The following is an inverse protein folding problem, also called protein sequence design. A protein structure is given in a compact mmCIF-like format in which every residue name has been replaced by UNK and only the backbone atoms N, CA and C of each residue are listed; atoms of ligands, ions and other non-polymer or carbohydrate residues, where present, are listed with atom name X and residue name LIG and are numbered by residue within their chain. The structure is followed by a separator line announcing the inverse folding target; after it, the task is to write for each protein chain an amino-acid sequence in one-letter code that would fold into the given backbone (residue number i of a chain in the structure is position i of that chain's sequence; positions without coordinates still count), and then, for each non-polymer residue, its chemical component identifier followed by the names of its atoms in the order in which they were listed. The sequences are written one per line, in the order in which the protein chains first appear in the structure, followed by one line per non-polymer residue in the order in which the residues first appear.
data_IF_084351374842
#
_entry.id   IF_084351374842
#
_cell.length_a   1.000
_cell.length_b   1.000
_cell.length_c   1.000
_cell.angle_alpha   90.00
_cell.angle_beta   90.00
_cell.angle_gamma   90.00
#
_symmetry.space_group_name_H-M   'P 1'
#
loop_
_entity.id
_entity.type
_entity.pdbx_description
1 polymer ?
#
# COMPACT_ATOMS: atom_id res chain seq x y z
N UNK A 1 18.90 -30.77 -45.01
CA UNK A 1 19.36 -29.42 -44.58
C UNK A 1 17.73 -28.43 -43.83
N UNK A 2 17.83 -28.12 -42.34
CA UNK A 2 17.02 -27.35 -41.83
C UNK A 2 17.64 -25.98 -41.87
N UNK A 3 17.15 -25.14 -42.18
CA UNK A 3 17.96 -23.32 -41.86
C UNK A 3 17.53 -22.89 -40.64
N UNK A 4 18.73 -23.20 -40.26
CA UNK A 4 18.62 -22.07 -38.88
C UNK A 4 18.14 -20.69 -38.78
N UNK A 5 17.07 -20.13 -38.28
CA UNK A 5 16.41 -19.24 -38.19
C UNK A 5 17.39 -17.88 -36.86
N UNK A 6 18.37 -17.73 -37.61
CA UNK A 6 19.40 -16.57 -36.51
C UNK A 6 18.29 -15.37 -35.52
N UNK A 7 17.69 -15.95 -34.73
CA UNK A 7 17.08 -14.64 -33.64
C UNK A 7 18.18 -14.08 -33.36
N UNK A 8 18.33 -13.06 -33.93
CA UNK A 8 19.22 -11.65 -33.33
C UNK A 8 18.11 -11.16 -32.74
N UNK A 9 18.62 -11.14 -31.16
CA UNK A 9 17.72 -11.00 -29.96
C UNK A 9 18.07 -9.04 -30.31
N UNK A 10 17.37 -8.02 -30.41
CA UNK A 10 18.38 -7.31 -29.87
C UNK A 10 17.97 -6.56 -28.52
N UNK A 11 19.03 -5.97 -28.14
CA UNK A 11 18.80 -5.85 -26.72
C UNK A 11 17.71 -5.10 -26.31
N UNK A 12 16.92 -5.56 -25.29
CA UNK A 12 15.55 -4.56 -25.05
C UNK A 12 16.34 -3.83 -23.83
N UNK A 13 16.18 -2.28 -24.15
CA UNK A 13 16.51 -1.24 -23.75
C UNK A 13 15.46 -1.42 -21.82
N UNK A 14 16.24 -1.14 -20.53
CA UNK A 14 15.24 -1.16 -19.27
C UNK A 14 14.32 -0.28 -19.57
N UNK A 15 13.45 -0.90 -18.81
CA UNK A 15 11.99 0.06 -18.56
C UNK A 15 12.80 1.76 -17.76
N UNK A 16 12.27 2.84 -18.39
CA UNK A 16 12.92 4.28 -18.03
C UNK A 16 12.08 4.79 -16.70
N UNK A 17 11.05 4.01 -16.29
CA UNK A 17 10.04 4.50 -15.33
C UNK A 17 10.95 3.95 -14.26
N UNK A 18 10.73 2.05 -14.10
CA UNK A 18 10.95 1.55 -13.10
C UNK A 18 12.57 0.79 -12.79
N UNK A 19 13.46 0.81 -14.05
CA UNK A 19 14.53 0.37 -14.24
C UNK A 19 14.52 -0.79 -14.57
N UNK A 20 13.67 -2.34 -14.72
CA UNK A 20 13.06 -2.99 -15.10
C UNK A 20 12.89 -3.12 -16.50
N UNK A 21 13.95 -4.48 -16.90
CA UNK A 21 13.93 -4.82 -18.51
C UNK A 21 12.79 -5.53 -18.78
N UNK A 22 12.05 -5.47 -19.82
CA UNK A 22 11.02 -6.08 -20.12
C UNK A 22 11.32 -6.66 -20.95
N UNK A 23 10.52 -7.78 -21.85
CA UNK A 23 10.47 -9.16 -22.60
C UNK A 23 10.58 -8.05 -24.18
N UNK A 24 11.23 -8.42 -25.16
CA UNK A 24 11.37 -7.76 -26.19
C UNK A 24 10.52 -7.67 -27.24
N UNK A 25 9.30 -7.79 -27.36
CA UNK A 25 8.08 -7.67 -27.62
C UNK A 25 7.05 -7.33 -27.16
N UNK A 26 7.48 -6.74 -25.57
CA UNK A 26 6.68 -6.15 -24.45
C UNK A 26 6.26 -4.35 -25.05
N UNK A 27 5.00 -4.12 -25.21
CA UNK A 27 4.53 -2.79 -25.50
C UNK A 27 4.58 -1.78 -24.22
N UNK A 28 4.03 -2.64 -23.06
CA UNK A 28 4.21 -1.92 -21.95
C UNK A 28 4.97 -2.63 -21.01
N UNK A 29 5.55 -1.92 -20.10
CA UNK A 29 6.62 -2.78 -19.02
C UNK A 29 5.73 -3.59 -17.91
N UNK A 30 6.04 -4.73 -17.51
CA UNK A 30 5.06 -5.27 -16.72
C UNK A 30 5.07 -5.12 -15.13
N UNK A 31 6.02 -4.28 -14.84
CA UNK A 31 6.67 -3.86 -13.29
C UNK A 31 5.93 -2.88 -13.32
N UNK A 32 5.60 -1.53 -13.95
CA UNK A 32 4.98 -0.36 -13.73
C UNK A 32 3.92 0.18 -14.98
N UNK A 33 3.74 -0.99 -15.73
CA UNK A 33 2.50 -0.33 -16.63
C UNK A 33 3.09 0.96 -17.63
N UNK A 34 4.07 1.11 -17.60
CA UNK A 34 4.75 2.05 -18.75
C UNK A 34 4.76 1.51 -19.84
N UNK A 35 4.36 2.70 -20.99
CA UNK A 35 4.36 2.20 -22.25
C UNK A 35 5.58 2.19 -22.77
N UNK A 36 6.46 1.39 -23.33
CA UNK A 36 7.28 1.10 -23.87
C UNK A 36 7.54 1.76 -25.85
N UNK A 37 6.46 1.81 -26.34
CA UNK A 37 6.29 1.69 -27.81
C UNK A 37 6.31 4.01 -27.36
N UNK A 38 6.57 4.03 -26.62
CA UNK A 38 6.00 5.96 -26.56
C UNK A 38 7.46 6.34 -26.53
N UNK A 39 8.98 5.60 -26.47
CA UNK A 39 10.23 6.00 -26.62
C UNK A 39 10.72 6.25 -28.05
N UNK A 40 9.90 5.67 -28.76
CA UNK A 40 10.24 6.00 -30.12
C UNK A 40 9.75 7.50 -30.74
N UNK A 41 8.85 8.13 -29.99
CA UNK A 41 8.39 9.44 -30.97
C UNK A 41 8.60 10.70 -29.83
N UNK A 42 8.79 10.24 -28.56
CA UNK A 42 9.02 10.92 -27.35
C UNK A 42 10.36 11.80 -28.07
N UNK A 43 10.47 13.37 -28.13
CA UNK A 43 11.79 13.80 -28.50
C UNK A 43 12.17 14.52 -26.73
N UNK A 44 13.21 14.47 -26.40
CA UNK A 44 13.28 15.41 -24.82
C UNK A 44 13.85 16.14 -24.94
N UNK A 45 13.87 17.37 -23.73
CA UNK A 45 14.43 19.01 -24.36
C UNK A 45 16.25 18.88 -23.82
N UNK A 46 16.99 19.22 -24.66
CA UNK A 46 18.51 18.89 -24.51
C UNK A 46 18.69 19.87 -23.39
N UNK A 47 18.07 20.67 -23.21
CA UNK A 47 18.34 21.50 -22.03
C UNK A 47 17.65 21.13 -20.60
N UNK A 48 16.53 20.97 -20.41
CA UNK A 48 16.00 20.42 -19.16
C UNK A 48 15.92 19.06 -18.70
N UNK A 49 15.86 17.93 -19.89
CA UNK A 49 15.51 16.96 -20.03
C UNK A 49 14.08 16.31 -19.93
N UNK A 50 13.19 17.49 -20.07
CA UNK A 50 11.12 17.13 -19.66
C UNK A 50 11.03 16.44 -20.89
N UNK A 51 10.23 15.82 -20.78
CA UNK A 51 9.49 14.89 -22.07
C UNK A 51 8.98 16.38 -23.25
N UNK A 52 9.18 16.52 -24.69
CA UNK A 52 8.49 17.22 -25.23
C UNK A 52 7.54 16.38 -26.39
N UNK A 53 6.42 17.13 -26.29
CA UNK A 53 5.25 16.65 -27.36
C UNK A 53 5.73 16.91 -28.90
N UNK A 54 5.09 15.91 -29.67
CA UNK A 54 6.02 15.73 -30.94
C UNK A 54 5.33 17.31 -31.62
N UNK A 55 4.30 18.32 -31.41
CA UNK A 55 4.05 19.28 -31.83
C UNK A 55 4.47 20.66 -31.21
N UNK A 56 5.33 20.38 -29.71
CA UNK A 56 5.51 21.77 -28.92
C UNK A 56 6.93 22.22 -29.90
N UNK A 57 6.83 23.43 -30.12
CA UNK A 57 7.97 24.49 -30.86
C UNK A 57 9.03 25.00 -29.65
N UNK A 58 8.41 24.85 -28.34
CA UNK A 58 9.21 25.42 -26.98
C UNK A 58 9.36 24.27 -25.82
N UNK A 59 9.91 24.31 -25.23
CA UNK A 59 9.57 23.31 -24.11
C UNK A 59 9.02 24.38 -22.77
N UNK A 60 7.24 23.75 -22.81
CA UNK A 60 6.84 24.07 -21.83
C UNK A 60 7.04 23.94 -19.99
N UNK A 61 8.17 23.32 -19.81
CA UNK A 61 8.94 23.58 -18.47
C UNK A 61 9.98 24.40 -18.36
N UNK A 62 10.56 24.81 -19.37
CA UNK A 62 11.79 25.90 -19.52
C UNK A 62 11.93 26.96 -20.64
N UNK A 63 11.21 26.91 -21.41
CA UNK A 63 10.73 27.64 -22.49
C UNK A 63 11.84 27.60 -23.56
N UNK A 64 12.72 26.44 -23.16
CA UNK A 64 13.93 26.50 -24.68
C UNK A 64 12.96 25.93 -25.82
N UNK A 65 13.92 26.85 -27.17
CA UNK A 65 13.13 26.27 -28.71
C UNK A 65 13.51 25.15 -29.14
N UNK A 66 13.18 24.64 -30.00
CA UNK A 66 13.76 22.83 -30.52
C UNK A 66 14.64 23.29 -31.33
N UNK A 67 16.01 22.67 -31.56
CA UNK A 67 17.17 22.84 -32.40
C UNK A 67 16.55 22.69 -33.95
N UNK A 68 15.19 21.95 -34.09
CA UNK A 68 14.80 21.69 -35.94
C UNK A 68 14.17 22.98 -36.46
N UNK A 69 13.83 23.96 -35.21
CA UNK A 69 12.71 24.93 -36.64
C UNK A 69 13.15 26.09 -36.73
N UNK A 70 15.11 26.23 -36.59
CA UNK A 70 16.26 26.77 -37.66
C UNK A 70 15.97 26.82 -39.16
N UNK A 71 15.36 26.00 -40.04
CA UNK A 71 15.67 25.53 -41.31
C UNK A 71 14.76 24.62 -41.91
N UNK A 72 13.69 25.21 -42.15
CA UNK A 72 12.63 24.66 -43.36
C UNK A 72 11.30 25.81 -44.05
N UNK A 73 11.75 26.76 -44.07
CA UNK A 73 11.21 27.46 -45.24
C UNK A 73 11.94 26.65 -46.68
N UNK A 74 10.84 25.11 -46.97
CA UNK A 74 10.41 24.64 -48.39
C UNK A 74 9.94 23.31 -48.43
N UNK A 75 8.88 23.61 -48.91
CA UNK A 75 7.84 22.48 -49.75
C UNK A 75 8.11 20.99 -49.35
N UNK A 76 6.63 20.46 -49.23
CA UNK A 76 6.82 19.04 -49.61
C UNK A 76 5.93 18.21 -48.65
N UNK A 77 4.27 18.62 -49.41
CA UNK A 77 3.33 17.70 -49.35
C UNK A 77 3.64 15.92 -48.65
N UNK A 78 2.37 15.88 -47.57
CA UNK A 78 2.33 14.48 -47.64
C UNK A 78 1.12 14.42 -46.80
N UNK A 79 0.20 14.06 -47.72
CA UNK A 79 -1.06 13.47 -47.65
C UNK A 79 -1.57 13.18 -46.00
N UNK A 80 -2.73 13.71 -46.34
CA UNK A 80 -4.30 13.56 -44.84
C UNK A 80 -4.19 11.58 -45.47
N UNK A 81 -3.98 11.06 -44.21
CA UNK A 81 -4.21 10.04 -44.36
C UNK A 81 -4.91 10.24 -42.76
N UNK A 82 -6.62 9.93 -42.98
CA UNK A 82 -7.22 10.57 -41.66
C UNK A 82 -7.16 9.29 -41.20
N UNK A 83 -6.46 8.99 -39.75
CA UNK A 83 -7.00 7.91 -38.84
C UNK A 83 -6.95 9.02 -37.74
N UNK A 84 -8.42 9.34 -37.09
CA UNK A 84 -8.83 10.27 -36.29
C UNK A 84 -8.06 9.23 -34.71
N UNK A 85 -6.96 10.59 -33.85
CA UNK A 85 -5.97 10.19 -33.50
C UNK A 85 -7.17 9.37 -31.70
N UNK A 86 -6.96 8.26 -31.79
CA UNK A 86 -7.30 7.69 -30.76
C UNK A 86 -8.01 8.00 -29.46
N UNK A 87 -9.36 8.54 -29.30
CA UNK A 87 -9.47 9.16 -27.94
C UNK A 87 -8.51 9.32 -27.14
N UNK A 88 -7.51 10.06 -26.59
CA UNK A 88 -6.37 10.59 -26.03
C UNK A 88 -6.96 10.20 -24.31
N UNK A 89 -8.04 10.65 -24.39
CA UNK A 89 -9.06 10.48 -22.83
C UNK A 89 -9.60 9.28 -22.51
N UNK A 90 -9.91 8.49 -23.49
CA UNK A 90 -10.54 7.25 -23.76
C UNK A 90 -9.35 6.32 -23.69
N UNK A 91 -7.94 6.70 -23.83
CA UNK A 91 -7.05 5.43 -23.70
C UNK A 91 -6.60 5.55 -22.36
N UNK A 92 -6.46 7.38 -21.92
CA UNK A 92 -5.77 7.40 -20.62
C UNK A 92 -7.10 6.75 -19.19
N UNK A 93 -8.30 6.66 -19.32
CA UNK A 93 -9.78 6.14 -18.63
C UNK A 93 -9.20 4.74 -18.72
N UNK A 94 -8.79 4.11 -20.13
CA UNK A 94 -8.82 2.35 -19.95
C UNK A 94 -7.32 2.08 -19.25
N UNK A 95 -6.44 2.95 -19.58
CA UNK A 95 -4.97 2.49 -18.76
C UNK A 95 -5.23 2.69 -17.45
N UNK A 96 -6.23 3.67 -16.34
CA UNK A 96 -6.51 3.35 -15.48
C UNK A 96 -7.06 2.70 -15.09
N UNK A 97 -8.24 2.06 -15.87
CA UNK A 97 -8.77 1.12 -15.08
C UNK A 97 -8.19 -0.44 -15.09
N UNK A 98 -7.23 -0.52 -15.88
CA UNK A 98 -5.70 -1.40 -15.98
C UNK A 98 -5.64 -1.72 -15.02
N UNK A 99 -4.75 -0.11 -14.68
CA UNK A 99 -3.56 -0.40 -13.28
C UNK A 99 -4.50 -0.55 -12.20
N UNK A 100 -5.96 -0.22 -11.80
CA UNK A 100 -6.60 -0.23 -10.87
C UNK A 100 -7.09 -1.55 -10.34
N UNK A 101 -6.93 -3.16 -11.24
CA UNK A 101 -7.30 -4.51 -11.43
C UNK A 101 -6.27 -5.00 -11.03
N UNK A 102 -4.81 -4.20 -11.67
CA UNK A 102 -3.04 -4.87 -11.08
C UNK A 102 -3.30 -4.09 -9.78
N UNK A 103 -3.41 -2.80 -9.22
CA UNK A 103 -3.13 -2.90 -7.75
C UNK A 103 -3.77 -3.68 -6.75
N UNK A 104 -4.98 -4.05 -7.19
CA UNK A 104 -6.24 -5.07 -6.95
C UNK A 104 -5.89 -6.13 -6.84
N UNK A 105 -4.73 -6.48 -7.37
CA UNK A 105 -3.85 -7.94 -7.22
C UNK A 105 -4.27 -8.61 -8.73
N UNK A 106 -5.34 -8.15 -9.72
CA UNK A 106 -5.43 -8.69 -10.93
C UNK A 106 -3.86 -9.54 -11.69
N UNK A 107 -4.12 -10.59 -12.46
CA UNK A 107 -2.69 -10.67 -13.19
C UNK A 107 -3.20 -10.97 -14.72
N UNK A 108 -2.34 -9.60 -15.55
CA UNK A 108 -2.28 -9.66 -17.23
C UNK A 108 -2.13 -11.21 -17.83
N UNK A 109 -3.24 -11.52 -18.47
CA UNK A 109 -3.09 -12.71 -18.65
C UNK A 109 -3.03 -12.40 -20.60
N UNK A 110 -3.77 -11.35 -21.16
CA UNK A 110 -3.57 -10.80 -22.81
C UNK A 110 -3.46 -9.45 -22.78
N UNK A 111 -2.95 -9.33 -23.31
CA UNK A 111 -2.87 -7.81 -23.82
C UNK A 111 -2.72 -7.52 -25.50
N UNK A 112 -4.14 -7.29 -25.94
CA UNK A 112 -3.95 -6.49 -27.06
C UNK A 112 -3.64 -5.01 -27.94
N UNK A 113 -3.70 -4.38 -26.63
CA UNK A 113 -3.38 -2.81 -26.51
C UNK A 113 -5.10 -2.42 -26.34
N UNK A 114 -5.57 -2.41 -27.44
CA UNK A 114 -7.14 -1.49 -26.89
C UNK A 114 -7.78 -2.60 -26.23
N UNK A 115 -7.40 -4.04 -25.92
CA UNK A 115 -8.28 -4.53 -25.07
C UNK A 115 -7.35 -5.51 -24.24
N UNK A 116 -7.29 -5.46 -22.66
CA UNK A 116 -6.99 -6.66 -21.81
C UNK A 116 -7.49 -7.88 -21.36
N UNK A 117 -7.07 -8.91 -21.20
CA UNK A 117 -8.11 -9.84 -20.31
C UNK A 117 -7.20 -9.82 -18.97
N UNK A 118 -7.67 -9.53 -18.15
CA UNK A 118 -7.35 -9.68 -16.78
C UNK A 118 -7.61 -11.08 -15.76
N UNK A 119 -6.57 -11.76 -14.98
CA UNK A 119 -7.41 -12.63 -14.05
C UNK A 119 -6.89 -12.85 -12.64
N UNK A 120 -8.11 -12.67 -11.93
CA UNK A 120 -7.89 -13.07 -10.64
C UNK A 120 -7.60 -14.42 -10.40
N UNK A 121 -6.36 -14.13 -9.32
CA UNK A 121 -6.03 -15.53 -8.70
C UNK A 121 -5.79 -15.54 -7.24
N UNK A 122 -6.42 -16.15 -6.58
CA UNK A 122 -6.41 -16.15 -5.29
C UNK A 122 -6.05 -17.83 -5.03
N UNK A 123 -5.06 -18.01 -3.53
CA UNK A 123 -4.86 -19.01 -3.03
C UNK A 123 -5.99 -18.85 -2.09
N UNK A 124 -6.16 -18.26 -1.35
CA UNK A 124 -7.52 -18.25 -0.58
C UNK A 124 -7.41 -17.98 0.54
N UNK A 125 -8.17 -17.96 1.84
CA UNK A 125 -7.56 -17.43 2.86
C UNK A 125 -6.84 -18.22 3.73
N UNK A 126 -5.68 -17.15 4.07
CA UNK A 126 -4.73 -17.60 5.18
C UNK A 126 -5.61 -18.58 6.81
N UNK A 127 -6.36 -18.13 7.07
CA UNK A 127 -7.30 -19.08 8.34
C UNK A 127 -7.72 -19.97 7.82
N UNK A 128 -7.92 -20.29 6.53
CA UNK A 128 -8.62 -21.68 6.23
C UNK A 128 -7.28 -22.48 6.07
N UNK A 129 -6.14 -22.04 5.29
CA UNK A 129 -5.32 -22.66 5.24
C UNK A 129 -4.36 -23.23 6.08
N UNK A 130 -4.57 -22.57 7.59
CA UNK A 130 -3.97 -22.78 8.66
C UNK A 130 -5.01 -24.19 9.12
N UNK A 131 -6.56 -24.07 9.34
CA UNK A 131 -7.38 -25.21 9.97
C UNK A 131 -7.18 -26.02 9.14
N UNK A 132 -7.25 -26.29 7.91
CA UNK A 132 -7.07 -27.20 6.96
C UNK A 132 -5.53 -28.41 7.30
N UNK A 133 -4.73 -27.31 7.64
CA UNK A 133 -3.32 -27.86 7.37
C UNK A 133 -3.54 -28.58 9.27
N UNK A 134 -4.22 -28.32 9.98
CA UNK A 134 -4.31 -28.66 11.13
C UNK A 134 -4.86 -30.03 10.97
N UNK A 135 -6.04 -29.81 10.52
CA UNK A 135 -7.42 -31.21 10.60
C UNK A 135 -7.15 -31.87 9.54
N UNK A 136 -6.54 -32.04 8.47
CA UNK A 136 -6.20 -32.77 7.19
C UNK A 136 -4.87 -33.00 7.14
N UNK A 137 -3.70 -32.75 7.75
CA UNK A 137 -2.61 -32.86 7.66
C UNK A 137 -1.83 -31.99 6.38
N UNK A 138 -2.16 -31.49 5.71
CA UNK A 138 -2.32 -30.62 4.23
C UNK A 138 -2.80 -30.57 2.88
N UNK A 139 -3.64 -32.53 2.67
CA UNK A 139 -4.09 -32.37 1.96
C UNK A 139 -5.12 -31.48 1.47
N UNK A 140 -6.04 -31.06 2.50
CA UNK A 140 -7.00 -30.13 2.54
C UNK A 140 -6.49 -28.85 1.86
N UNK A 141 -5.16 -28.13 2.45
CA UNK A 141 -4.47 -26.87 1.56
C UNK A 141 -4.52 -27.29 0.24
N UNK A 142 -3.87 -28.23 -0.32
CA UNK A 142 -3.64 -28.10 -2.06
C UNK A 142 -4.84 -28.49 -2.73
N UNK A 143 -6.17 -29.18 -2.13
CA UNK A 143 -7.24 -29.23 -2.78
C UNK A 143 -7.92 -27.94 -2.58
N UNK A 144 -7.88 -27.23 -1.42
CA UNK A 144 -8.49 -25.41 -1.22
C UNK A 144 -7.84 -24.90 -2.44
N UNK A 145 -6.14 -24.45 -2.04
CA UNK A 145 -5.82 -23.99 -2.77
C UNK A 145 -6.37 -23.90 -4.47
N UNK A 146 -6.14 -25.48 -4.72
CA UNK A 146 -6.19 -25.49 -6.35
C UNK A 146 -7.60 -25.18 -6.92
N UNK A 147 -8.96 -25.41 -5.83
CA UNK A 147 -10.09 -24.99 -6.24
C UNK A 147 -10.14 -23.25 -6.28
N UNK A 148 -9.24 -22.31 -4.95
CA UNK A 148 -9.44 -21.12 -5.10
C UNK A 148 -9.07 -20.95 -6.45
N UNK A 149 -7.27 -21.46 -7.01
CA UNK A 149 -6.52 -20.94 -7.76
C UNK A 149 -7.09 -21.37 -9.53
N UNK A 150 -7.77 -22.34 -9.42
CA UNK A 150 -8.35 -22.63 -11.18
C UNK A 150 -10.04 -22.54 -11.09
N UNK A 151 -10.55 -22.89 -10.24
CA UNK A 151 -12.33 -22.52 -10.23
C UNK A 151 -12.66 -21.22 -9.86
N UNK A 152 -12.34 -20.98 -9.22
CA UNK A 152 -13.02 -19.33 -8.40
C UNK A 152 -12.15 -18.43 -8.91
N UNK A 153 -10.99 -18.61 -9.89
CA UNK A 153 -10.75 -17.36 -10.85
C UNK A 153 -11.38 -17.00 -11.58
N UNK A 154 -11.68 -15.32 -11.60
CA UNK A 154 -12.67 -14.97 -12.21
C UNK A 154 -11.63 -14.22 -12.90
N UNK A 155 -12.27 -14.39 -14.43
CA UNK A 155 -11.79 -13.44 -15.46
C UNK A 155 -12.19 -12.15 -16.14
N UNK A 156 -11.28 -11.68 -16.55
CA UNK A 156 -12.15 -10.20 -16.76
C UNK A 156 -11.36 -9.79 -18.24
N UNK A 157 -12.47 -9.08 -18.92
CA UNK A 157 -12.20 -8.86 -20.52
C UNK A 157 -12.33 -6.79 -19.58
N UNK A 158 -11.31 -6.08 -20.36
CA UNK A 158 -11.45 -4.84 -20.84
C UNK A 158 -10.98 -4.03 -22.12
N UNK A 159 -11.82 -3.28 -22.59
CA UNK A 159 -11.57 -2.73 -24.01
C UNK A 159 -11.59 -1.00 -23.45
N UNK A 160 -11.04 -0.78 -24.88
CA UNK A 160 -10.76 0.88 -24.75
C UNK A 160 -12.42 1.49 -24.69
N UNK A 161 -13.09 0.64 -25.75
CA UNK A 161 -14.54 1.36 -25.82
C UNK A 161 -15.46 1.19 -24.66
N UNK A 162 -14.68 0.45 -23.63
CA UNK A 162 -15.75 0.07 -22.36
C UNK A 162 -15.83 1.17 -21.27
N UNK A 163 -17.18 1.79 -21.14
CA UNK A 163 -17.75 2.98 -20.56
C UNK A 163 -17.15 2.48 -19.08
N UNK A 164 -17.59 3.46 -18.14
CA UNK A 164 -17.29 3.42 -16.65
C UNK A 164 -18.33 2.02 -16.07
N UNK A 165 -17.27 1.25 -15.32
CA UNK A 165 -18.60 0.42 -14.64
C UNK A 165 -19.47 0.14 -14.56
N UNK A 166 -20.98 -0.19 -14.90
CA UNK A 166 -21.90 -0.11 -13.94
C UNK A 166 -22.05 -0.43 -12.49
N UNK A 167 -22.87 0.61 -11.92
CA UNK A 167 -23.18 0.33 -10.20
C UNK A 167 -22.93 -1.19 -9.74
N UNK A 168 -23.93 -1.96 -10.36
CA UNK A 168 -23.83 -3.68 -10.46
C UNK A 168 -22.82 -4.43 -10.40
N UNK A 169 -21.88 -4.03 -11.19
CA UNK A 169 -20.55 -4.74 -11.33
C UNK A 169 -19.44 -4.41 -9.98
N UNK A 170 -19.78 -2.79 -9.37
CA UNK A 170 -18.99 -2.33 -8.24
C UNK A 170 -18.86 -3.32 -7.00
N UNK A 171 -17.66 -3.23 -6.20
CA UNK A 171 -17.46 -4.07 -5.18
C UNK A 171 -17.96 -3.24 -3.82
N UNK A 172 -18.84 -3.58 -3.27
CA UNK A 172 -19.62 -3.20 -2.05
C UNK A 172 -18.56 -2.43 -1.26
N UNK A 173 -18.75 -1.12 -0.70
CA UNK A 173 -17.78 -0.50 -0.40
C UNK A 173 -17.78 -0.97 1.81
N UNK A 174 -15.88 -1.68 1.39
CA UNK A 174 -15.55 -2.04 2.86
C UNK A 174 -15.98 -3.58 2.86
N UNK A 175 -16.05 -4.14 1.62
CA UNK A 175 -16.49 -5.24 1.38
C UNK A 175 -15.96 -6.36 1.82
N UNK A 176 -14.55 -6.24 2.31
CA UNK A 176 -12.93 -7.35 2.25
C UNK A 176 -13.43 -8.48 3.68
N UNK A 177 -14.55 -8.41 4.22
CA UNK A 177 -15.19 -9.29 5.06
C UNK A 177 -15.81 -10.26 4.62
N UNK A 178 -14.75 -11.11 3.65
CA UNK A 178 -15.31 -12.59 3.57
C UNK A 178 -15.70 -13.83 4.62
N UNK A 179 -16.82 -13.74 4.60
CA UNK A 179 -17.70 -14.67 5.80
C UNK A 179 -17.17 -15.81 6.20
N UNK A 180 -16.11 -16.33 5.34
CA UNK A 180 -15.63 -17.98 5.50
C UNK A 180 -14.64 -17.42 6.28
N UNK A 181 -13.57 -16.05 6.02
CA UNK A 181 -12.67 -15.99 6.69
C UNK A 181 -12.94 -15.65 8.31
N UNK A 182 -13.98 -14.57 8.32
CA UNK A 182 -14.29 -14.59 10.06
C UNK A 182 -14.69 -16.10 10.30
N UNK A 183 -15.76 -16.69 9.55
CA UNK A 183 -15.76 -17.87 10.56
C UNK A 183 -14.48 -18.87 11.02
N UNK A 184 -13.57 -18.61 9.92
CA UNK A 184 -12.71 -19.85 10.07
C UNK A 184 -11.73 -18.96 11.26
N UNK A 185 -11.26 -17.91 11.01
CA UNK A 185 -10.91 -17.25 11.85
C UNK A 185 -10.83 -17.36 13.53
N UNK A 186 -12.81 -17.49 13.69
CA UNK A 186 -13.90 -17.34 14.58
C UNK A 186 -12.97 -19.20 15.47
N UNK A 187 -13.40 -20.17 14.32
CA UNK A 187 -13.33 -21.65 14.35
C UNK A 187 -11.62 -22.19 14.89
N UNK A 188 -10.72 -21.36 14.81
CA UNK A 188 -9.18 -21.24 14.89
C UNK A 188 -8.94 -20.54 15.84
N UNK A 189 -9.32 -19.70 16.31
CA UNK A 189 -9.02 -19.03 17.56
C UNK A 189 -9.70 -19.86 18.71
N UNK A 190 -11.44 -20.09 18.38
CA UNK A 190 -12.37 -21.05 19.46
C UNK A 190 -11.71 -22.58 19.31
N UNK A 191 -10.83 -23.32 18.79
CA UNK A 191 -9.92 -24.11 19.31
C UNK A 191 -8.86 -24.17 19.47
N UNK A 192 -7.88 -23.08 19.62
CA UNK A 192 -6.69 -22.74 20.37
C UNK A 192 -6.73 -22.54 21.85
N UNK A 193 -8.24 -21.86 22.06
CA UNK A 193 -8.48 -21.43 23.34
C UNK A 193 -9.64 -22.32 24.13
N UNK A 194 -9.93 -23.32 23.69
CA UNK A 194 -10.69 -24.77 23.86
C UNK A 194 -9.04 -25.66 24.60
N UNK A 195 -8.50 -25.61 23.71
CA UNK A 195 -7.18 -26.43 23.66
C UNK A 195 -6.20 -25.79 24.99
N UNK A 196 -5.79 -24.25 24.94
CA UNK A 196 -4.94 -23.84 26.45
C UNK A 196 -5.64 -23.90 27.63
N UNK A 197 -7.05 -23.51 27.59
CA UNK A 197 -8.19 -24.03 28.49
C UNK A 197 -8.04 -25.23 29.11
N UNK A 198 -7.94 -26.28 28.60
CA UNK A 198 -8.15 -27.59 28.81
C UNK A 198 -6.23 -28.17 29.32
N UNK A 199 -5.54 -27.76 28.43
CA UNK A 199 -4.13 -27.80 29.30
C UNK A 199 -4.01 -26.53 30.73
N UNK A 200 -4.40 -25.85 30.49
CA UNK A 200 -4.39 -24.74 32.10
C UNK A 200 -5.51 -26.18 33.02
N UNK A 201 -6.11 -25.97 33.07
CA UNK A 201 -7.18 -27.01 34.01
C UNK A 201 -6.40 -28.52 34.22
N UNK A 202 -6.07 -28.86 33.23
CA UNK A 202 -4.96 -30.77 33.77
C UNK A 202 -3.74 -30.10 34.34
N UNK A 203 -2.58 -29.06 33.87
CA UNK A 203 -1.66 -28.67 34.24
C UNK A 203 -1.89 -28.32 36.11
N UNK A 204 -3.05 -27.49 36.28
CA UNK A 204 -2.97 -27.18 37.69
C UNK A 204 -3.77 -28.36 38.12
N UNK A 205 -4.32 -29.15 38.10
CA UNK A 205 -4.37 -30.39 38.84
C UNK A 205 -3.42 -31.10 38.96
N UNK A 206 -2.42 -31.20 38.38
CA UNK A 206 -0.67 -31.73 38.40
C UNK A 206 0.40 -30.99 39.18
N UNK A 207 -0.19 -29.72 39.39
CA UNK A 207 1.14 -28.81 39.97
C UNK A 207 2.05 -27.98 39.02
N UNK A 208 1.68 -28.43 37.70
CA UNK A 208 2.75 -28.30 36.81
C UNK A 208 2.67 -26.42 36.36
N UNK A 209 3.48 -25.56 36.98
CA UNK A 209 3.40 -24.12 36.38
C UNK A 209 3.42 -23.88 35.07
N UNK A 210 4.77 -25.05 34.23
CA UNK A 210 5.30 -24.73 33.01
C UNK A 210 3.85 -25.15 32.39
N UNK A 211 3.26 -26.05 32.23
CA UNK A 211 1.95 -26.63 31.72
C UNK A 211 1.04 -25.63 31.64
N UNK A 212 0.48 -24.80 32.70
CA UNK A 212 -0.05 -24.21 33.21
C UNK A 212 -0.11 -22.81 32.15
N UNK A 213 1.15 -22.02 32.29
CA UNK A 213 1.56 -21.33 31.48
C UNK A 213 1.70 -21.46 30.07
N UNK A 214 2.04 -22.72 29.40
CA UNK A 214 1.65 -23.05 27.98
C UNK A 214 0.28 -23.11 27.55
N UNK A 215 -0.20 -23.80 28.83
CA UNK A 215 -1.74 -23.32 28.40
C UNK A 215 -2.26 -22.52 27.59
N UNK A 216 -2.21 -21.22 29.03
CA UNK A 216 -2.23 -19.76 28.84
C UNK A 216 -1.99 -19.11 27.94
N UNK A 217 -0.40 -19.06 27.27
CA UNK A 217 -0.04 -18.78 26.14
C UNK A 217 -1.00 -19.53 24.63
N UNK A 218 -1.50 -20.30 24.90
CA UNK A 218 -2.46 -21.03 23.56
C UNK A 218 -3.85 -20.01 23.92
N UNK A 219 -4.24 -20.57 25.07
CA UNK A 219 -5.43 -19.27 25.28
C UNK A 219 -5.49 -18.10 24.60
N UNK A 220 -4.07 -17.43 25.14
CA UNK A 220 -4.11 -15.94 24.58
C UNK A 220 -3.82 -15.64 23.27
N UNK A 221 -2.91 -16.91 22.66
CA UNK A 221 -2.72 -16.47 21.12
C UNK A 221 -3.99 -16.63 20.67
N UNK A 222 -5.35 -17.49 20.70
CA UNK A 222 -6.67 -18.06 20.50
C UNK A 222 -7.57 -16.98 20.13
N UNK A 223 -7.65 -16.09 21.46
CA UNK A 223 -7.80 -15.13 21.92
C UNK A 223 -7.71 -13.68 20.64
N UNK A 224 -6.14 -13.26 20.67
CA UNK A 224 -5.43 -12.53 19.41
C UNK A 224 -6.24 -12.86 18.29
N UNK A 225 -6.04 -13.86 17.45
CA UNK A 225 -6.55 -14.30 16.18
C UNK A 225 -7.87 -14.57 15.83
N UNK A 226 -8.83 -13.96 17.02
CA UNK A 226 -10.30 -13.81 16.40
C UNK A 226 -10.00 -12.47 15.67
N UNK A 227 -11.14 -12.33 14.83
CA UNK A 227 -11.26 -11.33 13.66
C UNK A 227 -11.60 -10.11 14.86
N UNK A 228 -12.18 -9.94 16.12
CA UNK A 228 -12.45 -8.13 16.13
C UNK A 228 -11.24 -7.93 17.42
N UNK A 229 -10.26 -9.15 17.81
CA UNK A 229 -9.08 -8.59 18.47
C UNK A 229 -8.17 -8.65 17.53
N UNK A 230 -8.11 -9.21 16.48
CA UNK A 230 -6.65 -8.94 15.38
C UNK A 230 -7.02 -7.19 14.72
N UNK A 231 -8.68 -7.18 14.42
CA UNK A 231 -8.84 -5.37 13.67
C UNK A 231 -8.52 -4.78 14.82
N UNK A 232 -8.25 -5.03 16.46
CA UNK A 232 -8.01 -4.10 16.94
C UNK A 232 -6.32 -3.39 17.34
N UNK A 233 -5.49 -4.91 16.91
CA UNK A 233 -4.05 -5.09 17.20
C UNK A 233 -3.45 -4.22 15.92
N UNK A 234 -4.29 -4.35 14.84
CA UNK A 234 -3.55 -3.93 13.32
C UNK A 234 -3.43 -2.53 13.27
N UNK A 235 -4.78 -1.79 14.42
CA UNK A 235 -4.74 -0.27 14.89
C UNK A 235 -4.82 -0.11 16.26
N UNK A 236 -2.96 -0.86 16.62
CA UNK A 236 -2.25 -0.15 17.87
C UNK A 236 -1.93 0.97 17.01
N UNK A 237 -2.14 1.90 18.76
CA UNK A 237 -1.26 3.20 19.00
C UNK A 237 0.25 2.78 19.86
N UNK A 238 1.10 4.01 19.86
CA UNK A 238 2.38 3.93 20.90
C UNK A 238 1.65 3.34 22.11
N UNK A 239 2.46 2.51 22.79
CA UNK A 239 2.44 1.64 24.11
C UNK A 239 1.93 2.82 25.10
N UNK A 240 2.46 4.02 25.23
CA UNK A 240 1.99 5.00 26.30
C UNK A 240 0.56 5.80 26.04
N UNK A 241 -0.05 5.71 25.15
CA UNK A 241 -1.51 6.28 25.01
C UNK A 241 -2.77 5.08 25.40
N UNK A 242 -3.28 5.92 26.10
CA UNK A 242 -4.61 5.88 27.48
C UNK A 242 -5.07 7.00 27.63
N UNK A 243 -7.08 6.43 27.37
CA UNK A 243 -8.04 7.29 27.85
C UNK A 243 -8.98 7.37 26.48
N UNK A 244 -9.34 8.31 26.20
CA UNK A 244 -10.13 9.14 24.75
C UNK A 244 -9.25 9.80 23.77
N UNK A 245 -8.69 9.03 22.86
CA UNK A 245 -8.06 9.30 21.28
C UNK A 245 -9.07 9.89 20.08
N UNK A 246 -9.00 10.78 19.61
CA UNK A 246 -9.34 10.90 18.16
C UNK A 246 -8.53 10.04 17.28
N UNK A 247 -8.61 9.13 15.86
CA UNK A 247 -7.88 8.43 15.37
C UNK A 247 -8.67 9.05 13.75
N UNK A 248 -7.92 9.21 12.93
CA UNK A 248 -8.10 9.28 11.19
C UNK A 248 -7.34 8.39 10.63
N UNK A 249 -7.93 7.74 10.28
CA UNK A 249 -7.44 6.69 8.65
C UNK A 249 -7.61 7.38 7.38
N UNK A 250 -6.65 7.16 6.25
CA UNK A 250 -7.38 7.61 5.27
C UNK A 250 -7.14 6.20 3.99
N UNK A 251 -8.40 5.86 3.48
CA UNK A 251 -8.35 4.58 2.72
C UNK A 251 -8.49 5.26 0.82
N UNK A 252 -7.81 5.04 0.29
CA UNK A 252 -8.00 5.46 -1.16
C UNK A 252 -9.09 4.35 -1.77
N UNK A 253 -10.26 4.71 -2.30
CA UNK A 253 -11.47 4.14 -3.24
C UNK A 253 -10.64 3.93 -4.52
N UNK A 254 -10.41 2.78 -4.74
CA UNK A 254 -10.45 2.49 -6.24
C UNK A 254 -11.60 2.77 -7.29
N UNK A 255 -11.69 2.85 -8.44
CA UNK A 255 -12.59 2.90 -9.22
C UNK A 255 -13.72 1.61 -9.41
N UNK A 256 -13.12 0.41 -8.90
CA UNK A 256 -13.70 -0.39 -8.88
C UNK A 256 -14.42 -0.84 -7.53
N UNK A 257 -14.63 0.61 -6.39
CA UNK A 257 -15.40 0.18 -5.46
C UNK A 257 -16.58 1.34 -5.98
N UNK A 258 -17.90 1.00 -5.08
CA UNK A 258 -18.88 1.78 -5.55
C UNK A 258 -19.06 2.64 -4.16
N UNK A 259 -19.49 4.06 -4.83
CA UNK A 259 -19.23 5.06 -4.16
C UNK A 259 -20.85 5.53 -3.31
N UNK A 260 -20.93 5.40 -2.33
CA UNK A 260 -22.06 5.61 -1.92
C UNK A 260 -22.72 7.34 -1.54
N UNK A 261 -22.01 7.66 -1.59
CA UNK A 261 -22.13 9.34 -1.24
C UNK A 261 -21.24 9.86 -2.08
N UNK A 262 -21.54 11.49 -2.93
CA UNK A 262 -20.72 12.27 -3.30
C UNK A 262 -19.84 13.17 -2.92
N UNK A 263 -18.67 13.76 -3.12
CA UNK A 263 -17.92 14.23 -2.47
C UNK A 263 -18.03 15.67 -1.90
N UNK A 264 -18.27 15.14 -0.48
CA UNK A 264 -18.09 16.75 1.06
C UNK A 264 -17.80 17.59 0.53
N UNK A 265 -16.74 17.97 -0.71
CA UNK A 265 -16.75 19.38 -0.76
C UNK A 265 -17.46 19.77 -2.05
N UNK A 266 -16.72 19.25 -3.16
CA UNK A 266 -17.25 19.51 -4.45
C UNK A 266 -18.89 19.07 -4.57
N UNK A 267 -19.96 18.13 -3.24
CA UNK A 267 -21.19 17.70 -4.05
C UNK A 267 -21.23 16.70 -5.50
N UNK A 268 -20.16 16.31 -6.05
CA UNK A 268 -19.88 16.14 -7.21
C UNK A 268 -20.21 14.14 -7.03
N UNK A 269 -20.31 13.47 -7.81
CA UNK A 269 -20.14 12.04 -7.98
C UNK A 269 -19.02 11.58 -8.41
N UNK A 270 -18.45 10.88 -8.02
CA UNK A 270 -16.48 10.27 -8.25
C UNK A 270 -16.36 9.10 -8.54
N UNK A 271 -15.57 8.27 -9.58
CA UNK A 271 -15.50 7.11 -9.77
C UNK A 271 -13.95 6.56 -8.33
N UNK A 272 -12.89 7.59 -8.29
CA UNK A 272 -12.20 7.46 -7.65
C UNK A 272 -11.94 8.93 -6.67
N UNK A 273 -11.42 8.04 -5.26
CA UNK A 273 -11.38 9.34 -4.30
C UNK A 273 -10.79 8.45 -3.07
N UNK A 274 -10.97 9.71 -1.86
CA UNK A 274 -10.56 9.12 -0.23
C UNK A 274 -11.37 9.09 0.56
N UNK A 275 -11.49 8.23 1.65
CA UNK A 275 -12.34 8.12 2.10
C UNK A 275 -11.30 8.16 3.58
N UNK A 276 -11.66 9.28 4.21
CA UNK A 276 -11.24 9.65 6.11
C UNK A 276 -12.24 9.13 6.83
N UNK A 277 -11.99 8.22 7.43
CA UNK A 277 -12.55 7.85 8.73
C UNK A 277 -11.60 8.36 9.90
N UNK A 278 -12.96 8.91 10.62
CA UNK A 278 -12.73 9.36 12.05
C UNK A 278 -13.26 8.47 12.80
N UNK A 279 -12.40 8.14 14.08
CA UNK A 279 -12.65 7.70 14.89
C UNK A 279 -12.64 8.60 16.66
N UNK A 280 -13.46 7.82 17.10
CA UNK A 280 -13.41 8.56 18.58
C UNK A 280 -13.38 7.13 19.62
N UNK A 281 -12.03 6.73 20.17
CA UNK A 281 -11.83 5.84 20.84
C UNK A 281 -11.27 5.76 22.18
N UNK A 282 -11.59 4.84 23.21
CA UNK A 282 -11.08 4.81 24.36
C UNK A 282 -9.54 3.35 24.09
N UNK A 283 -8.69 3.78 24.61
CA UNK A 283 -7.50 3.20 24.03
C UNK A 283 -7.14 2.87 25.36
N UNK A 284 -6.28 1.75 25.99
CA UNK A 284 -5.65 0.92 26.62
C UNK A 284 -4.46 0.78 26.13
N UNK A 285 -2.95 1.11 26.88
CA UNK A 285 -1.58 0.77 26.80
C UNK A 285 -1.59 0.91 25.09
N UNK A 286 -1.71 1.64 24.37
CA UNK A 286 -2.03 1.84 22.54
C UNK A 286 -3.49 0.80 21.79
N UNK A 287 -3.57 -0.13 22.80
CA UNK A 287 -4.82 -1.30 22.34
C UNK A 287 -6.12 -0.55 22.04
N UNK A 288 -7.38 -0.41 21.21
CA UNK A 288 -8.80 0.19 21.67
C UNK A 288 -9.17 -0.53 21.74
N UNK A 289 -9.88 -0.33 23.22
CA UNK A 289 -11.10 -1.05 23.40
C UNK A 289 -12.16 -0.94 23.41
N UNK A 290 -12.71 -0.12 22.84
CA UNK A 290 -14.00 0.76 22.80
C UNK A 290 -14.26 1.78 21.63
N UNK A 291 -14.71 1.39 20.13
CA UNK A 291 -15.15 2.78 19.40
C UNK A 291 -16.42 3.39 19.96
N UNK A 292 -16.96 4.68 20.09
CA UNK A 292 -17.83 5.25 20.70
C UNK A 292 -18.71 6.09 19.46
N UNK A 293 -17.76 6.42 18.76
CA UNK A 293 -18.65 7.73 17.50
C UNK A 293 -17.18 6.97 16.25
N UNK A 294 -18.24 6.81 14.98
CA UNK A 294 -17.51 6.85 13.99
C UNK A 294 -17.95 7.45 12.82
N UNK A 295 -16.91 8.39 11.85
CA UNK A 295 -17.72 8.79 10.69
C UNK A 295 -16.88 8.93 9.78
N UNK A 296 -17.80 8.63 8.42
CA UNK A 296 -16.83 8.55 7.31
C UNK A 296 -17.08 9.62 6.41
N UNK A 297 -15.96 10.48 5.68
CA UNK A 297 -15.92 11.32 4.97
C UNK A 297 -15.62 11.17 3.43
N UNK A 298 -16.07 11.30 2.62
CA UNK A 298 -15.61 11.07 0.97
C UNK A 298 -14.90 12.10 0.47
N UNK A 299 -14.54 12.14 -0.10
CA UNK A 299 -13.51 13.19 -1.18
C UNK A 299 -12.80 12.46 -3.03
N UNK A 300 -13.42 13.54 -3.43
CA UNK A 300 -12.65 13.22 -4.64
C UNK A 300 -11.27 13.46 -4.46
N UNK A 301 -10.79 12.84 -5.98
CA UNK A 301 -9.22 12.69 -6.15
C UNK A 301 -8.73 14.21 -5.95
N UNK A 302 -9.27 14.83 -6.64
CA UNK A 302 -9.00 16.80 -6.56
C UNK A 302 -8.94 17.08 -5.50
N UNK A 303 -10.81 17.42 -5.00
CA UNK A 303 -10.35 17.59 -3.59
C UNK A 303 -9.65 17.22 -2.11
N UNK A 304 -9.16 15.76 -2.62
CA UNK A 304 -8.05 15.07 -1.29
C UNK A 304 -6.75 15.84 -1.78
N UNK A 305 -6.57 16.03 -3.12
CA UNK A 305 -5.13 16.41 -3.44
C UNK A 305 -5.13 17.59 -2.85
N UNK A 306 -5.71 18.91 -2.92
CA UNK A 306 -5.86 20.11 -2.63
C UNK A 306 -6.00 20.23 -1.17
N UNK A 307 -6.93 19.30 -0.34
CA UNK A 307 -6.67 19.82 1.39
C UNK A 307 -5.96 18.63 1.70
N UNK A 308 -5.37 17.57 1.58
CA UNK A 308 -4.13 16.84 2.19
C UNK A 308 -2.93 17.01 1.46
N UNK A 309 -2.29 17.82 0.20
CA UNK A 309 -1.46 18.24 0.12
C UNK A 309 -1.24 19.67 -0.41
N UNK A 310 -2.29 20.85 -0.29
CA UNK A 310 -2.11 21.65 -0.82
C UNK A 310 -1.85 22.99 -0.06
N UNK A 311 -1.19 22.81 1.39
CA UNK A 311 -0.80 23.37 2.46
C UNK A 311 0.75 23.67 2.75
N UNK A 312 1.23 23.88 1.65
CA UNK A 312 2.44 24.59 1.88
C UNK A 312 3.05 25.67 0.87
N UNK A 313 1.81 26.55 0.65
CA UNK A 313 2.06 28.12 0.66
C UNK A 313 1.83 28.78 1.64
N UNK A 314 2.54 29.19 2.73
CA UNK A 314 1.66 30.17 3.76
C UNK A 314 2.91 29.52 4.83
N UNK A 315 4.11 30.89 4.93
CA UNK A 315 4.30 31.22 6.31
C UNK A 315 5.83 30.74 6.67
N UNK A 316 6.50 30.26 6.19
CA UNK A 316 8.17 29.81 7.02
C UNK A 316 8.26 31.54 7.82
N UNK A 317 7.93 32.32 8.59
CA UNK A 317 8.21 32.68 9.32
C UNK A 317 10.36 32.67 9.64
N UNK A 318 11.12 33.89 9.01
CA UNK A 318 12.12 33.98 8.77
C UNK A 318 12.90 33.97 9.93
N UNK A 319 13.44 32.74 10.72
CA UNK A 319 14.48 32.61 11.40
C UNK A 319 15.61 31.95 11.13
N UNK A 320 16.19 31.26 10.19
CA UNK A 320 17.37 30.40 9.89
C UNK A 320 18.44 31.07 10.36
N UNK A 321 19.04 30.37 11.60
CA UNK A 321 20.27 30.76 12.73
C UNK A 321 21.36 30.23 11.83
N UNK A 322 22.43 30.40 11.47
CA UNK A 322 23.09 29.91 10.35
C UNK A 322 24.13 29.11 11.91
N UNK A 323 24.59 28.08 11.67
CA UNK A 323 25.54 27.13 12.19
C UNK A 323 26.50 26.84 11.06
N UNK A 324 27.58 27.64 11.16
CA UNK A 324 29.16 27.03 10.30
C UNK A 324 29.38 25.73 10.52
N UNK A 325 30.05 25.18 9.06
CA UNK A 325 30.64 24.40 8.97
C UNK A 325 31.97 24.44 9.42
N UNK A 326 32.20 23.93 10.33
CA UNK A 326 34.06 23.87 11.17
C UNK A 326 34.32 22.51 10.02
N UNK A 327 35.30 22.15 9.16
CA UNK A 327 36.57 20.84 8.98
C UNK A 327 36.67 19.43 9.43
N UNK A 328 36.05 18.45 8.35
CA UNK A 328 36.71 17.74 8.23
C UNK A 328 38.25 16.74 8.88
N UNK A 329 38.49 15.74 9.65
CA UNK A 329 39.48 15.24 9.75
C UNK A 329 38.72 13.63 9.96
N UNK A 330 39.78 13.05 9.01
CA UNK A 330 39.91 10.94 8.72
C UNK A 330 40.47 10.85 10.28
N UNK A 331 40.66 9.77 9.91
CA UNK A 331 41.21 8.57 10.27
C UNK A 331 40.90 6.99 10.72
N UNK A 332 40.94 6.02 10.20
CA UNK A 332 41.12 4.96 10.67
C UNK A 332 41.36 4.04 12.46
N UNK A 333 40.70 3.20 12.36
CA UNK A 333 40.13 2.60 12.92
C UNK A 333 41.74 1.17 13.57
N UNK A 334 41.66 0.98 14.39
CA UNK A 334 41.83 -0.66 14.83
C UNK A 334 41.50 -1.01 16.29
N UNK A 335 41.43 -2.17 16.69
CA UNK A 335 41.45 -2.71 18.03
C UNK A 335 42.52 -3.24 19.10
N UNK A 336 42.26 -2.74 20.35
CA UNK A 336 43.21 -3.51 21.32
C UNK A 336 42.57 -2.77 22.65
N UNK A 337 42.18 -4.75 23.41
CA UNK A 337 42.39 -5.28 24.24
C UNK A 337 43.31 -4.83 25.32
N UNK A 338 42.79 -4.55 26.82
CA UNK A 338 43.33 -5.22 28.05
C UNK A 338 43.05 -4.15 28.86
N UNK A 339 41.71 -4.45 29.94
CA UNK A 339 42.27 -5.23 31.51
C UNK A 339 43.15 -3.91 32.45
N UNK A 340 42.31 -3.83 33.29
CA UNK A 340 41.94 -4.21 34.62
C UNK A 340 41.57 -3.05 35.76
N UNK A 341 41.34 -3.68 36.90
CA UNK A 341 40.79 -2.93 37.86
C UNK A 341 40.23 -2.02 38.31
N UNK A 342 39.55 -1.89 39.20
CA UNK A 342 39.18 -2.66 40.99
C UNK A 342 38.94 -1.37 41.73
N UNK A 343 37.75 -1.28 42.29
CA UNK A 343 37.75 -1.10 43.89
C UNK A 343 36.12 -0.37 44.02
N UNK A 344 35.83 -1.78 45.15
CA UNK A 344 34.79 -1.35 45.83
C UNK A 344 34.94 0.00 46.77
N UNK A 345 33.59 0.72 46.94
CA UNK A 345 33.76 1.29 48.38
C UNK A 345 32.33 1.94 48.70
N UNK A 346 31.87 1.38 49.75
CA UNK A 346 30.79 1.79 50.65
C UNK A 346 30.95 2.54 51.29
N UNK A 347 29.66 3.64 51.92
CA UNK A 347 28.97 4.39 53.05
C UNK A 347 28.46 5.56 52.33
N UNK A 348 26.95 5.07 53.08
CA UNK A 348 26.80 5.31 54.46
C UNK A 348 26.60 7.07 54.41
N UNK A 349 25.21 7.23 55.50
CA UNK A 349 24.87 8.72 55.66
C UNK A 349 23.68 9.12 54.90
N UNK A 350 22.45 8.73 55.52
CA UNK A 350 21.41 9.61 57.08
C UNK A 350 21.60 10.78 56.27
N UNK A 351 20.17 11.09 57.06
CA UNK A 351 19.52 12.84 56.71
C UNK A 351 18.19 12.69 56.37
N UNK A 352 17.44 12.11 57.78
CA UNK A 352 15.81 12.47 57.03
C UNK A 352 15.71 14.35 57.24
N UNK A 353 14.39 15.20 56.34
CA UNK A 353 14.14 16.20 57.28
C UNK A 353 12.22 16.16 57.03
N UNK A 354 11.80 16.31 58.01
CA UNK A 354 10.21 16.32 57.40
C UNK A 354 9.71 17.69 57.17
N UNK A 355 9.06 18.44 57.26
CA UNK A 355 8.49 19.80 57.32
C UNK A 355 7.42 19.70 56.01
N UNK A 356 5.93 19.31 56.27
CA UNK A 356 4.86 20.37 57.04
C UNK A 356 5.06 21.56 56.69
N UNK A 357 4.01 22.39 55.61
CA UNK A 357 3.27 23.32 56.05
C UNK A 357 2.51 23.16 55.08
N UNK A 358 1.03 23.52 55.08
CA UNK A 358 -0.36 23.68 56.04
C UNK A 358 -0.13 24.80 54.94
N UNK A 359 -1.19 25.30 54.62
CA UNK A 359 -2.61 26.23 53.94
C UNK A 359 -2.42 27.83 53.61
N UNK A 360 -2.29 28.45 52.86
CA UNK A 360 -2.78 29.90 53.22
C UNK A 360 -3.44 30.57 52.34
N UNK A 361 -5.09 30.99 52.54
CA UNK A 361 -5.87 31.56 51.73
C UNK A 361 -5.63 32.57 50.69
N UNK A 362 -6.78 32.51 49.85
CA UNK A 362 -6.63 33.50 48.51
C UNK A 362 -7.69 33.46 47.46
#
# INVERSE_FOLDING_TARGET
MPSERTESSSPTDPCRECGRVPPPDANFCPGCGADLRAGTGAAYCSECGSALLPEDEFCADCGAARPETRRSEATGHATERGGEPPDSDAHRAFRRRVRDHLDDGWELTEDRGDRVVLVDRDVGSIPVHVLLLLTTGGVGNLLYGWYHYSELAETRRLSVADGPLPDGELVPPGGDDDPLVDLSGYLLGGILLLIGAGVVAVSAGQGSVLGAAFGAAFALVGLTLTPPAERRLKRRHGRSRFGRTRTVDHRVTPATERTESPCVVCGESFERGVVRRRRDETVLAGVPVRTHAMERNRYCADCARSELFGGSEGEADGRVESVEPTDRVETGGSTGDAECDGSTGDAEGDGSEAATDSARDG
#
